data_IF_826079367576
#
_entry.id   IF_826079367576
#
_cell.length_a   1.000
_cell.length_b   1.000
_cell.length_c   1.000
_cell.angle_alpha   90.00
_cell.angle_beta   90.00
_cell.angle_gamma   90.00
#
_symmetry.space_group_name_H-M   'P 1'
#
loop_
_entity.id
_entity.type
_entity.pdbx_description
1 polymer ?
#
# COMPACT_ATOMS: atom_id res chain seq x y z
N UNK A 1 7.52 4.58 -12.95
CA UNK A 1 8.80 3.76 -12.15
C UNK A 1 7.54 3.44 -10.80
N UNK A 2 8.46 2.07 -10.55
CA UNK A 2 7.34 1.49 -9.16
C UNK A 2 7.64 2.35 -8.20
N UNK A 3 8.63 2.76 -7.94
CA UNK A 3 9.18 3.53 -6.33
C UNK A 3 8.05 4.42 -6.07
N UNK A 4 8.14 5.76 -7.66
CA UNK A 4 7.15 7.33 -7.42
C UNK A 4 5.69 6.39 -6.74
N UNK A 5 5.38 5.17 -8.16
CA UNK A 5 3.77 4.71 -7.63
C UNK A 5 3.58 4.49 -6.31
N UNK A 6 4.40 4.42 -5.55
CA UNK A 6 4.70 3.52 -4.28
C UNK A 6 4.44 4.69 -3.19
N UNK A 7 5.39 5.84 -3.35
CA UNK A 7 5.29 7.32 -3.19
C UNK A 7 4.02 7.63 -3.06
N UNK A 8 3.52 7.81 -4.31
CA UNK A 8 2.40 8.48 -4.56
C UNK A 8 1.22 7.55 -3.32
N UNK A 9 1.21 6.34 -3.44
CA UNK A 9 0.29 5.45 -2.87
C UNK A 9 0.08 5.91 -1.18
N UNK A 10 1.71 5.71 -1.02
CA UNK A 10 1.22 6.17 0.92
C UNK A 10 1.02 7.45 1.24
N UNK A 11 1.43 8.48 0.15
CA UNK A 11 0.99 10.08 0.23
C UNK A 11 -0.68 9.50 0.32
N UNK A 12 -1.03 9.30 -0.99
CA UNK A 12 -2.75 9.15 -0.77
C UNK A 12 -3.18 8.32 0.41
N UNK A 13 -2.73 7.53 1.19
CA UNK A 13 -3.02 6.48 2.10
C UNK A 13 -3.23 7.28 3.65
N UNK A 14 -2.19 8.01 3.61
CA UNK A 14 -1.47 8.81 4.66
C UNK A 14 -2.38 10.30 4.91
N UNK A 15 -2.87 10.45 3.64
CA UNK A 15 -2.99 12.02 3.27
C UNK A 15 -1.88 12.71 3.59
N UNK A 16 -0.69 12.37 3.07
CA UNK A 16 0.27 13.15 3.40
C UNK A 16 0.86 13.63 1.89
N UNK A 17 1.72 15.09 1.73
CA UNK A 17 2.00 15.76 0.46
C UNK A 17 3.09 14.44 -0.39
N UNK A 18 3.41 14.30 -1.28
CA UNK A 18 4.87 13.75 -1.65
C UNK A 18 6.00 14.15 -1.12
N UNK A 19 6.06 15.63 -0.84
CA UNK A 19 7.50 16.05 0.09
C UNK A 19 7.52 15.36 1.16
N UNK A 20 6.97 15.03 2.03
CA UNK A 20 6.72 14.43 3.13
C UNK A 20 7.12 12.99 2.77
N UNK A 21 5.98 12.46 2.10
CA UNK A 21 6.59 11.03 2.09
C UNK A 21 8.19 10.58 1.26
N UNK A 22 8.88 11.55 0.68
CA UNK A 22 10.17 11.87 0.54
C UNK A 22 11.37 11.48 1.27
N UNK A 23 10.90 12.43 2.59
CA UNK A 23 11.43 12.57 3.73
C UNK A 23 11.49 11.65 4.75
N UNK A 24 10.71 10.38 4.25
CA UNK A 24 10.75 9.11 4.98
C UNK A 24 11.59 8.25 4.67
N UNK A 25 12.50 7.41 5.73
CA UNK A 25 13.48 6.83 5.41
C UNK A 25 12.91 5.50 4.79
N UNK A 26 14.02 5.07 3.87
CA UNK A 26 13.90 3.66 2.74
C UNK A 26 12.86 2.30 3.91
N UNK A 27 13.48 1.92 5.12
CA UNK A 27 13.54 1.40 6.10
C UNK A 27 11.49 1.34 6.10
N UNK A 28 10.93 2.53 6.63
CA UNK A 28 9.78 3.33 6.47
C UNK A 28 8.85 3.03 5.21
N UNK A 29 9.17 3.45 4.01
CA UNK A 29 8.62 3.21 2.74
C UNK A 29 8.87 1.70 2.63
N UNK A 30 9.88 1.09 2.58
CA UNK A 30 9.54 -0.41 2.31
C UNK A 30 8.60 -0.89 3.41
N UNK A 31 8.83 -0.38 4.61
CA UNK A 31 7.50 -1.03 5.82
C UNK A 31 6.28 -1.23 5.09
N UNK A 32 6.30 0.32 4.44
CA UNK A 32 4.60 0.44 4.15
C UNK A 32 3.93 -0.18 2.69
N UNK A 33 5.18 -0.50 2.03
CA UNK A 33 4.95 -1.51 0.75
C UNK A 33 4.45 -2.48 1.41
N UNK A 34 5.01 -3.43 2.39
CA UNK A 34 5.26 -4.94 2.88
C UNK A 34 3.60 -4.65 3.22
N UNK A 35 3.04 -3.49 4.42
CA UNK A 35 1.62 -3.86 5.00
C UNK A 35 0.59 -3.46 3.81
N UNK A 36 0.71 -2.78 2.67
CA UNK A 36 -0.17 -2.91 1.66
C UNK A 36 -0.77 -3.73 0.80
N UNK A 37 1.04 -4.80 0.60
CA UNK A 37 0.74 -5.71 0.27
C UNK A 37 -0.24 -7.31 0.89
N UNK A 38 0.08 -6.68 2.74
CA UNK A 38 -0.44 -7.85 2.89
C UNK A 38 -2.27 -7.72 3.36
N UNK A 39 -2.60 -6.13 3.12
CA UNK A 39 -3.68 -5.65 2.69
C UNK A 39 -4.57 -6.31 1.80
N UNK A 40 -3.73 -5.90 0.49
CA UNK A 40 -4.26 -6.43 -0.75
C UNK A 40 -4.42 -8.46 -0.57
N UNK A 41 -3.68 -8.97 -0.17
CA UNK A 41 -3.80 -9.91 -0.06
C UNK A 41 -5.01 -10.66 1.02
N UNK A 42 -5.57 -10.17 2.06
CA UNK A 42 -6.58 -10.11 2.80
C UNK A 42 -7.65 -9.78 2.06
N UNK A 43 -7.73 -8.57 1.39
CA UNK A 43 -8.88 -8.35 0.58
C UNK A 43 -9.22 -8.92 -0.72
N UNK A 44 -8.14 -9.93 -1.09
CA UNK A 44 -8.53 -10.79 -2.67
C UNK A 44 -8.79 -12.09 -2.09
N UNK A 45 -8.86 -12.41 -0.48
CA UNK A 45 -9.02 -13.73 0.18
C UNK A 45 -10.63 -13.50 0.39
N UNK A 46 -10.81 -12.16 0.81
CA UNK A 46 -12.04 -12.03 1.12
C UNK A 46 -13.07 -12.00 0.02
N UNK A 47 -12.98 -11.11 -1.17
CA UNK A 47 -13.65 -11.33 -2.18
C UNK A 47 -13.70 -12.81 -2.57
N UNK A 48 -12.84 -13.67 -2.83
CA UNK A 48 -12.76 -14.97 -3.15
C UNK A 48 -13.59 -15.82 -2.44
N UNK A 49 -13.97 -15.49 -1.47
CA UNK A 49 -14.80 -16.32 -0.30
C UNK A 49 -16.23 -15.85 -0.98
N UNK A 50 -16.19 -14.30 -1.03
CA UNK A 50 -18.00 -14.17 -1.52
C UNK A 50 -18.25 -14.93 -2.66
N UNK A 51 -17.24 -15.19 -3.71
CA UNK A 51 -17.57 -15.60 -4.86
C UNK A 51 -18.17 -17.18 -4.55
N UNK A 52 -17.06 -17.74 -4.15
CA UNK A 52 -17.61 -19.20 -3.61
C UNK A 52 -18.70 -19.51 -3.29
N UNK A 53 -19.04 -18.42 -2.47
CA UNK A 53 -20.32 -19.09 -2.00
C UNK A 53 -21.81 -19.01 -3.14
N UNK A 54 -21.30 -18.99 -3.90
CA UNK A 54 -22.63 -19.10 -5.02
C UNK A 54 -22.66 -20.24 -5.33
#
# INVERSE_FOLDING_TARGET
DNLMMLQFGIAKELGMSLSEVRKMTIEEVLGWSAYFQVLNEDQEKEMQKIKRRR
#
